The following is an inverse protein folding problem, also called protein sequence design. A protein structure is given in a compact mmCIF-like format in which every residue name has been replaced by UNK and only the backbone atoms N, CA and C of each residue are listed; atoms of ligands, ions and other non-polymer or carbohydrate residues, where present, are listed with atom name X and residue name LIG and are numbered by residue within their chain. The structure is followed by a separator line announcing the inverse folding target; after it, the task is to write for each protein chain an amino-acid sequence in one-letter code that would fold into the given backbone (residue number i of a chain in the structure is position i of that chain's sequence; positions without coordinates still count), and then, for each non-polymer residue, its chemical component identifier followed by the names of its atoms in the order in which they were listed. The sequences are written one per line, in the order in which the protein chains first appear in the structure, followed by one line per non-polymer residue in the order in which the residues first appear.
data_IF_068648184099
#
_entry.id   IF_068648184099
#
_cell.length_a   1.000
_cell.length_b   1.000
_cell.length_c   1.000
_cell.angle_alpha   90.00
_cell.angle_beta   90.00
_cell.angle_gamma   90.00
#
_symmetry.space_group_name_H-M   'P 1'
#
loop_
_entity.id
_entity.type
_entity.pdbx_description
1 polymer ?
#
# COMPACT_ATOMS: atom_id res chain seq x y z
N UNK A 1 -14.69 -20.80 4.55
CA UNK A 1 -14.82 -19.79 4.50
C UNK A 1 -14.57 -18.74 4.70
N UNK A 2 -14.55 -18.94 4.03
CA UNK A 2 -14.28 -17.95 3.73
C UNK A 2 -13.33 -17.35 3.98
N UNK A 3 -14.54 -16.89 3.64
CA UNK A 3 -13.53 -15.73 4.47
C UNK A 3 -12.36 -15.25 3.84
N UNK A 4 -11.74 -15.65 3.21
CA UNK A 4 -10.36 -15.12 2.76
C UNK A 4 -10.13 -14.64 1.46
N UNK A 5 -11.86 -13.86 1.03
CA UNK A 5 -12.05 -13.32 -0.02
C UNK A 5 -11.93 -11.65 0.85
N UNK A 6 -11.74 -11.19 1.81
CA UNK A 6 -11.40 -10.06 2.41
C UNK A 6 -10.40 -9.72 3.68
N UNK A 7 -9.40 -9.60 2.55
CA UNK A 7 -8.09 -9.31 4.05
C UNK A 7 -7.83 -8.49 4.31
N UNK A 8 -7.89 -8.12 5.80
CA UNK A 8 -7.56 -6.82 6.08
C UNK A 8 -6.34 -5.89 5.27
N UNK A 9 -6.06 -4.95 5.69
CA UNK A 9 -4.96 -3.90 5.51
C UNK A 9 -4.63 -4.08 6.83
N UNK A 10 -3.41 -5.17 6.68
CA UNK A 10 -2.42 -4.95 8.05
C UNK A 10 -1.71 -3.79 8.29
N UNK A 11 -1.52 -3.72 9.35
CA UNK A 11 -0.32 -2.60 9.68
C UNK A 11 0.82 -3.13 9.53
N UNK A 12 2.43 -3.07 9.64
CA UNK A 12 3.35 -3.56 9.04
C UNK A 12 4.71 -2.69 9.82
N UNK A 13 5.31 -3.52 10.22
CA UNK A 13 6.17 -2.76 10.78
C UNK A 13 7.98 -3.21 10.08
N UNK A 14 8.92 -2.35 10.67
CA UNK A 14 10.30 -2.30 9.99
C UNK A 14 10.37 -3.77 9.93
N UNK A 15 10.52 -4.37 11.27
CA UNK A 15 10.38 -5.84 10.88
C UNK A 15 9.83 -7.02 10.54
N UNK A 16 8.68 -6.79 10.34
CA UNK A 16 7.91 -7.38 8.94
C UNK A 16 8.12 -7.08 7.77
N UNK A 17 8.43 -5.72 7.58
CA UNK A 17 8.35 -5.41 6.07
C UNK A 17 9.23 -6.33 5.02
N UNK A 18 10.16 -6.80 5.33
CA UNK A 18 11.14 -7.97 4.02
C UNK A 18 10.08 -9.13 3.98
N UNK A 19 9.25 -9.63 5.06
CA UNK A 19 8.90 -10.94 4.27
C UNK A 19 7.52 -10.46 3.82
N UNK A 20 7.08 -9.41 4.29
CA UNK A 20 5.19 -9.20 4.08
C UNK A 20 5.86 -8.61 2.44
N UNK A 21 6.69 -7.69 2.17
CA UNK A 21 6.65 -6.90 1.07
C UNK A 21 7.85 -7.10 0.42
N UNK A 22 9.43 -7.50 0.37
CA UNK A 22 10.37 -7.95 -0.03
C UNK A 22 10.40 -9.18 -0.80
N UNK A 23 9.77 -10.46 0.26
CA UNK A 23 10.52 -11.48 0.02
C UNK A 23 8.76 -12.57 -0.67
N UNK A 24 7.76 -12.06 -0.74
CA UNK A 24 6.75 -12.38 -2.13
C UNK A 24 6.48 -11.86 -2.87
N UNK A 25 6.16 -12.98 -3.77
CA UNK A 25 5.62 -12.99 -5.29
C UNK A 25 5.24 -11.69 -5.87
N UNK A 26 4.07 -12.08 -4.60
CA UNK A 26 2.83 -11.63 -5.54
C UNK A 26 2.56 -9.58 -4.84
N UNK A 27 2.43 -9.15 -6.42
CA UNK A 27 2.35 -7.45 -5.83
C UNK A 27 2.02 -7.10 -4.73
N UNK A 28 2.43 -5.57 -4.09
CA UNK A 28 2.18 -5.73 -3.10
C UNK A 28 1.60 -3.87 -3.11
N UNK A 29 0.45 -3.19 -2.58
CA UNK A 29 0.40 -2.00 -2.61
C UNK A 29 1.18 -1.40 -1.13
N UNK A 30 1.12 -0.59 -0.76
CA UNK A 30 2.03 0.00 0.46
C UNK A 30 1.38 1.36 0.49
N UNK A 31 0.61 1.86 1.75
CA UNK A 31 -0.02 2.45 2.03
C UNK A 31 1.00 3.25 3.17
N UNK A 32 1.53 4.37 2.67
CA UNK A 32 2.11 5.40 3.87
C UNK A 32 1.01 6.08 4.42
N UNK A 33 1.25 6.24 5.93
CA UNK A 33 -0.13 7.20 5.88
C UNK A 33 0.02 7.30 7.76
N UNK A 34 -0.51 8.13 8.29
CA UNK A 34 -0.65 9.01 9.83
C UNK A 34 -1.70 9.23 10.43
N UNK A 35 -1.63 9.08 11.99
CA UNK A 35 -3.07 9.51 12.54
C UNK A 35 -3.46 10.82 12.22
N UNK A 36 -2.31 11.92 12.25
CA UNK A 36 -3.17 13.10 12.21
C UNK A 36 -3.16 13.60 10.89
N UNK A 37 -3.13 12.77 10.29
CA UNK A 37 -3.37 13.12 8.27
C UNK A 37 -4.75 12.60 8.31
N UNK A 38 -5.63 13.97 7.97
CA UNK A 38 -6.89 13.86 7.30
C UNK A 38 -7.16 13.53 6.05
N UNK A 39 -6.03 13.76 4.96
CA UNK A 39 -6.26 12.50 3.60
C UNK A 39 -6.13 11.56 3.98
N UNK A 40 -5.38 10.77 4.55
CA UNK A 40 -5.38 9.45 5.14
C UNK A 40 -6.32 8.67 5.04
N UNK A 41 -7.16 9.47 6.36
CA UNK A 41 -8.36 8.84 6.60
C UNK A 41 -9.57 8.60 5.78
N UNK A 42 -9.52 9.55 4.83
CA UNK A 42 -10.72 9.60 3.48
C UNK A 42 -10.15 8.58 2.73
N UNK A 43 -8.98 8.16 2.22
CA UNK A 43 -8.48 7.45 1.61
C UNK A 43 -8.53 5.86 1.87
N UNK A 44 -8.43 5.69 3.38
CA UNK A 44 -8.48 4.28 4.33
C UNK A 44 -9.75 3.66 3.19
N UNK A 45 -10.68 3.81 3.37
CA UNK A 45 -11.96 3.28 3.29
C UNK A 45 -11.80 3.02 1.69
N UNK A 46 -11.37 3.56 0.76
CA UNK A 46 -11.39 3.10 -0.33
C UNK A 46 -9.87 2.21 -0.45
N UNK A 47 -8.88 2.65 0.14
CA UNK A 47 -7.88 1.28 0.27
C UNK A 47 -8.61 0.06 0.38
N UNK A 48 -9.47 -0.03 1.95
CA UNK A 48 -10.18 -1.14 2.01
C UNK A 48 -10.51 -1.84 1.00
N UNK A 49 -11.68 -0.82 0.70
CA UNK A 49 -12.46 -1.88 -0.53
C UNK A 49 -11.74 -2.24 -1.84
N UNK A 50 -10.46 -1.84 -2.03
CA UNK A 50 -9.58 -2.36 -3.22
C UNK A 50 -9.57 -3.82 -2.47
N UNK A 51 -8.31 -3.60 -1.10
CA UNK A 51 -8.12 -4.91 -0.89
C UNK A 51 -8.64 -6.05 -0.89
N UNK A 52 -10.20 -5.96 -0.45
CA UNK A 52 -10.86 -6.70 -0.97
C UNK A 52 -11.43 -7.46 -1.71
N UNK A 53 -11.34 -6.34 -3.08
CA UNK A 53 -11.90 -6.84 -4.56
C UNK A 53 -10.61 -7.24 -5.05
N UNK A 54 -9.45 -6.88 -4.47
CA UNK A 54 -8.20 -7.29 -5.30
C UNK A 54 -7.68 -8.48 -4.85
N UNK A 55 -8.13 -9.29 -4.02
CA UNK A 55 -7.50 -9.96 -2.86
C UNK A 55 -6.50 -11.62 -3.14
N UNK A 56 -7.21 -11.91 -4.16
CA UNK A 56 -6.68 -13.05 -4.96
C UNK A 56 -5.38 -12.42 -5.79
N UNK A 57 -5.45 -11.20 -6.27
CA UNK A 57 -3.90 -11.28 -6.77
C UNK A 57 -3.04 -10.02 -6.40
N UNK A 58 -3.38 -9.47 -4.99
CA UNK A 58 -2.78 -8.32 -4.39
C UNK A 58 -2.83 -8.26 -3.21
N UNK A 59 -1.79 -7.89 -2.68
CA UNK A 59 -1.66 -7.45 -1.14
C UNK A 59 -1.72 -6.13 -1.06
N UNK A 60 -2.26 -5.97 -0.07
CA UNK A 60 -2.51 -4.34 0.39
C UNK A 60 -1.83 -4.54 2.20
N UNK A 61 -1.07 -3.64 1.82
CA UNK A 61 -0.19 -3.49 3.63
C UNK A 61 -0.57 -1.51 3.73
N UNK A 62 -0.39 -1.64 5.19
CA UNK A 62 0.11 0.35 5.55
C UNK A 62 1.30 0.13 6.56
N UNK A 63 2.00 1.65 6.69
CA UNK A 63 2.40 2.03 7.46
C UNK A 63 2.66 2.80 7.73
N UNK A 64 2.41 2.79 9.18
CA UNK A 64 2.34 4.39 10.00
C UNK A 64 3.38 5.04 10.16
N UNK A 65 3.43 6.35 9.31
CA UNK A 65 5.12 7.18 9.41
C UNK A 65 5.52 7.58 11.00
N UNK A 66 4.91 7.42 11.82
CA UNK A 66 5.41 7.88 13.37
C UNK A 66 5.55 6.90 13.68
N UNK A 67 5.03 5.48 13.53
CA UNK A 67 5.68 3.99 14.17
C UNK A 67 6.60 3.91 13.54
N UNK A 68 7.00 3.82 12.23
CA UNK A 68 7.81 3.39 11.90
C UNK A 68 8.78 4.48 11.17
N UNK A 69 9.34 5.80 11.79
CA UNK A 69 10.06 6.64 11.25
C UNK A 69 11.30 5.87 10.42
N UNK A 70 12.06 5.21 11.12
CA UNK A 70 13.38 4.70 9.85
C UNK A 70 12.95 3.88 9.11
N UNK A 71 11.81 3.44 8.37
CA UNK A 71 11.35 2.73 7.53
C UNK A 71 11.04 3.83 6.24
N UNK A 72 10.22 4.70 6.70
CA UNK A 72 9.99 6.06 6.20
C UNK A 72 11.29 6.38 5.80
N UNK A 73 12.14 6.63 6.59
CA UNK A 73 12.95 7.85 6.35
C UNK A 73 13.79 6.77 5.26
N UNK A 74 14.41 5.25 5.15
CA UNK A 74 15.15 4.53 4.29
C UNK A 74 14.55 4.36 2.85
N UNK A 75 12.82 4.92 2.78
CA UNK A 75 12.16 4.17 1.39
C UNK A 75 12.06 6.17 1.23
N UNK A 76 12.49 7.06 1.31
CA UNK A 76 11.96 8.64 1.15
C UNK A 76 10.82 8.96 1.43
N UNK A 77 10.39 8.02 2.13
CA UNK A 77 8.76 9.25 2.16
C UNK A 77 8.54 10.48 3.00
N UNK A 78 8.41 11.40 2.58
CA UNK A 78 8.48 12.64 3.05
C UNK A 78 7.01 13.41 3.17
N UNK A 79 5.96 12.66 2.73
CA UNK A 79 4.49 13.32 2.42
C UNK A 79 3.86 11.53 2.14
N UNK A 80 2.36 12.40 3.20
CA UNK A 80 1.51 11.43 3.06
C UNK A 80 0.27 11.79 2.98
N UNK A 81 -0.67 10.77 2.43
CA UNK A 81 -1.07 9.62 2.08
C UNK A 81 0.17 9.68 0.70
N UNK A 82 0.84 8.07 1.02
CA UNK A 82 2.02 7.92 -0.31
C UNK A 82 1.63 6.28 -0.59
N UNK A 83 1.91 6.33 -1.40
CA UNK A 83 1.83 4.70 -2.11
C UNK A 83 2.51 4.32 -3.22
N UNK A 84 3.47 3.39 -2.53
CA UNK A 84 4.23 2.30 -3.65
C UNK A 84 3.83 0.76 -3.81
N UNK A 85 4.17 0.67 -5.14
CA UNK A 85 4.05 -0.73 -5.28
C UNK A 85 5.25 -1.47 -5.71
N UNK A 86 4.84 -2.72 -4.73
CA UNK A 86 6.45 -3.39 -5.01
C UNK A 86 5.55 -4.78 -5.85
N UNK A 87 6.31 -5.09 -6.73
CA UNK A 87 6.41 -6.59 -7.45
C UNK A 87 7.26 -7.64 -7.51
N UNK A 88 7.62 -8.73 -7.15
CA UNK A 88 8.37 -9.71 -6.76
C UNK A 88 9.31 -9.28 -5.87
N UNK A 89 9.38 -8.04 -5.10
CA UNK A 89 10.38 -7.73 -4.02
C UNK A 89 10.95 -6.20 -4.52
N UNK A 90 10.55 -5.92 -5.88
CA UNK A 90 10.76 -4.85 -6.48
C UNK A 90 9.69 -3.40 -6.21
N UNK A 91 10.51 -2.41 -6.30
CA UNK A 91 9.20 -0.67 -6.44
C UNK A 91 9.12 -0.75 -7.73
N UNK A 92 8.07 -0.73 -8.13
CA UNK A 92 7.99 -0.38 -9.84
C UNK A 92 7.09 0.74 -9.84
N UNK A 93 6.46 1.37 -8.74
CA UNK A 93 5.94 2.96 -9.32
C UNK A 93 5.56 3.04 -7.69
N UNK A 94 4.74 4.27 -8.11
CA UNK A 94 4.06 4.88 -6.82
C UNK A 94 3.70 6.17 -6.92
N UNK A 95 3.01 6.38 -6.15
CA UNK A 95 1.99 7.91 -6.38
C UNK A 95 2.17 8.59 -4.68
N UNK A 96 1.72 10.38 -4.66
CA UNK A 96 1.52 10.57 -3.27
C UNK A 96 0.19 11.17 -3.77
N UNK A 97 -0.08 11.49 -2.45
CA UNK A 97 -1.80 11.96 -2.65
C UNK A 97 -3.17 11.12 -2.21
N UNK A 98 -4.31 11.91 -1.79
CA UNK A 98 -5.06 10.91 -1.92
C UNK A 98 -6.08 11.18 -2.83
N UNK A 99 -6.79 10.55 -3.54
CA UNK A 99 -7.59 10.41 -5.23
C UNK A 99 -8.39 9.34 -5.02
N UNK A 100 -9.23 9.62 -6.01
CA UNK A 100 -10.84 9.08 -5.63
C UNK A 100 -10.29 7.83 -5.96
N UNK A 101 -11.48 6.75 -5.75
CA UNK A 101 -10.78 5.19 -6.26
C UNK A 101 -10.81 4.88 -7.34
N UNK A 102 -11.47 5.82 -8.46
CA UNK A 102 -11.30 5.36 -9.94
C UNK A 102 -9.73 5.57 -10.27
N UNK A 103 -9.61 6.47 -10.06
CA UNK A 103 -7.66 7.55 -10.15
C UNK A 103 -6.97 6.00 -9.21
N UNK A 104 -7.17 6.09 -8.45
CA UNK A 104 -6.64 4.74 -7.30
C UNK A 104 -5.85 3.56 -8.70
N UNK A 105 -7.60 3.49 -8.51
CA UNK A 105 -7.22 2.06 -9.65
C UNK A 105 -6.94 1.96 -10.94
N UNK A 106 -6.71 3.46 -11.73
CA UNK A 106 -6.16 3.61 -12.71
C UNK A 106 -4.37 3.69 -12.45
N UNK A 107 -4.01 3.97 -11.61
CA UNK A 107 -2.76 4.33 -11.13
C UNK A 107 -2.17 2.91 -10.68
N UNK A 108 -2.95 2.08 -10.14
CA UNK A 108 -2.33 0.90 -9.87
C UNK A 108 -2.54 -0.52 -10.87
N UNK A 109 -3.14 0.01 -11.91
CA UNK A 109 -3.68 -0.94 -12.79
C UNK A 109 -2.48 -0.47 -14.02
N UNK A 110 -2.12 0.85 -14.31
CA UNK A 110 -0.79 1.33 -14.84
C UNK A 110 0.36 0.45 -14.27
N UNK A 111 0.55 1.14 -13.17
CA UNK A 111 1.92 0.40 -12.78
C UNK A 111 2.07 -1.39 -12.83
N UNK A 112 0.97 -1.99 -12.67
CA UNK A 112 0.99 -3.54 -12.38
C UNK A 112 1.08 -3.94 -13.75
N UNK A 113 0.87 -3.19 -14.88
CA UNK A 113 0.82 -3.61 -16.25
C UNK A 113 2.48 -3.02 -16.78
N UNK A 114 3.28 -2.45 -15.99
CA UNK A 114 4.50 -1.84 -16.44
C UNK A 114 4.65 -0.69 -17.22
N UNK A 115 3.65 -0.12 -16.88
CA UNK A 115 3.24 1.37 -17.13
C UNK A 115 3.85 2.53 -16.48
N UNK A 116 4.76 1.74 -15.55
CA UNK A 116 5.08 2.79 -14.66
C UNK A 116 4.81 4.11 -14.25
#
# INVERSE_FOLDING_TARGET
MPAHSSRPVDSITEQTFAERVLQTERPVLVQFWATWCHPCRMVTPIVEQLAAEQSDHLDVVKVDLDEEPGLAAQLGITSVPAFVVYNGGQPTGGWVGAVPKHVLEEKLNSILRGGG
#
